data_IF_575477559819
#
_entry.id   IF_575477559819
#
_cell.length_a   1.000
_cell.length_b   1.000
_cell.length_c   1.000
_cell.angle_alpha   90.00
_cell.angle_beta   90.00
_cell.angle_gamma   90.00
#
_symmetry.space_group_name_H-M   'P 1'
#
loop_
_entity.id
_entity.type
_entity.pdbx_description
1 polymer ?
#
# COMPACT_ATOMS: atom_id res chain seq x y z
N UNK A 1 14.88 8.12 -23.23
CA UNK A 1 13.34 7.66 -23.10
C UNK A 1 12.70 8.82 -22.96
N UNK A 2 12.01 9.83 -23.94
CA UNK A 2 11.14 10.56 -23.78
C UNK A 2 9.67 10.11 -22.63
N UNK A 3 9.75 11.09 -21.32
CA UNK A 3 8.36 10.44 -21.05
C UNK A 3 6.91 10.35 -21.73
N UNK A 4 6.44 9.85 -21.90
CA UNK A 4 5.22 9.17 -22.11
C UNK A 4 4.47 10.07 -21.33
N UNK A 5 4.32 11.03 -21.16
CA UNK A 5 3.15 11.68 -20.32
C UNK A 5 1.89 11.05 -20.13
N UNK A 6 1.19 10.76 -21.53
CA UNK A 6 -0.31 9.28 -21.37
C UNK A 6 0.00 8.16 -20.52
N UNK A 7 1.54 7.55 -21.10
CA UNK A 7 1.51 6.41 -20.44
C UNK A 7 1.37 6.40 -19.31
N UNK A 8 2.28 7.76 -18.55
CA UNK A 8 2.23 7.96 -17.23
C UNK A 8 1.00 7.85 -16.30
N UNK A 9 0.04 8.76 -17.19
CA UNK A 9 -1.18 9.43 -16.71
C UNK A 9 -1.90 7.85 -16.56
N UNK A 10 -2.05 6.92 -17.61
CA UNK A 10 -2.72 5.61 -17.49
C UNK A 10 -1.73 4.78 -16.61
N UNK A 11 -0.90 4.65 -16.58
CA UNK A 11 -0.14 3.72 -15.15
C UNK A 11 -0.85 4.33 -13.62
N UNK A 12 -0.71 5.47 -13.56
CA UNK A 12 -1.01 5.98 -12.65
C UNK A 12 -2.28 5.64 -12.04
N UNK A 13 -3.87 5.56 -13.49
CA UNK A 13 -4.96 5.23 -13.19
C UNK A 13 -4.64 3.39 -12.53
N UNK A 14 -4.05 2.47 -13.70
CA UNK A 14 -3.84 1.06 -13.29
C UNK A 14 -3.34 1.08 -12.03
N UNK A 15 -2.50 1.95 -11.38
CA UNK A 15 -1.74 2.09 -10.04
C UNK A 15 -3.16 1.94 -9.09
N UNK A 16 -3.84 3.26 -8.81
CA UNK A 16 -4.94 3.57 -8.32
C UNK A 16 -6.08 2.52 -8.50
N UNK A 17 -6.43 1.64 -9.67
CA UNK A 17 -7.81 0.96 -9.52
C UNK A 17 -6.82 -1.09 -9.22
N UNK A 18 -5.62 -0.87 -8.79
CA UNK A 18 -5.45 -2.14 -8.58
C UNK A 18 -5.69 -2.22 -6.89
N UNK A 19 -6.16 -3.63 -6.92
CA UNK A 19 -6.83 -4.28 -6.00
C UNK A 19 -6.06 -3.92 -4.21
N UNK A 20 -4.37 -3.94 -4.64
CA UNK A 20 -3.71 -3.41 -3.23
C UNK A 20 -4.03 -2.37 -3.01
N UNK A 21 -3.95 -1.19 -3.67
CA UNK A 21 -4.43 0.37 -3.11
C UNK A 21 -6.19 0.40 -2.68
N UNK A 22 -6.72 -0.34 -3.07
CA UNK A 22 -8.39 0.09 -2.53
C UNK A 22 -8.33 -1.01 -0.91
N UNK A 23 -7.08 -1.59 -0.70
CA UNK A 23 -6.57 -2.37 0.91
C UNK A 23 -6.12 -1.41 1.47
N UNK A 24 -5.16 -0.54 0.95
CA UNK A 24 -4.58 0.64 1.70
C UNK A 24 -5.82 1.80 2.47
N UNK A 25 -6.52 2.37 2.12
CA UNK A 25 -7.02 3.13 2.35
C UNK A 25 -8.15 2.21 3.92
N UNK A 26 -6.93 2.85 4.93
CA UNK A 26 -7.56 2.52 5.97
C UNK A 26 -8.87 3.33 6.61
N UNK A 27 -9.78 4.25 5.87
CA UNK A 27 -11.04 4.38 5.54
C UNK A 27 -12.34 3.87 5.00
N UNK A 28 -12.10 3.04 4.37
CA UNK A 28 -13.18 2.45 3.54
C UNK A 28 -13.46 1.16 4.46
N UNK A 29 -14.86 0.87 4.94
CA UNK A 29 -15.05 -0.25 5.03
C UNK A 29 -15.18 -1.17 4.55
N UNK A 30 -14.41 -2.51 4.47
CA UNK A 30 -14.50 -3.52 3.69
C UNK A 30 -15.69 -4.09 3.26
N UNK A 31 -16.64 -4.11 3.53
CA UNK A 31 -18.31 -4.15 3.70
C UNK A 31 -18.96 -3.49 2.03
N UNK A 32 -18.38 -2.73 1.45
CA UNK A 32 -18.96 -2.25 0.86
C UNK A 32 -18.01 -1.79 -0.88
N UNK A 33 -16.65 -2.33 -1.01
CA UNK A 33 -15.98 -2.41 -1.75
C UNK A 33 -16.29 -3.67 -3.06
N UNK A 34 -17.37 -3.11 -4.09
CA UNK A 34 -17.51 -3.70 -5.71
C UNK A 34 -15.70 -4.00 -6.11
N UNK A 35 -15.20 -5.41 -5.37
CA UNK A 35 -13.77 -5.82 -6.19
C UNK A 35 -13.80 -6.15 -7.58
N UNK A 36 -15.31 -6.95 -7.85
CA UNK A 36 -15.58 -6.90 -9.44
C UNK A 36 -15.58 -6.28 -10.55
N UNK A 37 -16.41 -5.19 -9.81
CA UNK A 37 -16.21 -3.69 -10.44
C UNK A 37 -14.96 -3.18 -10.75
N UNK A 38 -14.17 -2.62 -9.46
CA UNK A 38 -12.82 -2.00 -9.44
C UNK A 38 -12.02 -3.47 -10.76
N UNK A 39 -11.80 -4.64 -10.59
CA UNK A 39 -10.93 -5.32 -11.65
C UNK A 39 -10.93 -5.19 -13.04
N UNK A 40 -13.14 -5.07 -13.12
CA UNK A 40 -13.49 -5.04 -14.60
C UNK A 40 -12.59 -3.45 -14.99
N UNK A 41 -12.57 -2.28 -14.42
CA UNK A 41 -12.15 -0.74 -14.81
C UNK A 41 -10.82 -0.89 -14.89
N UNK A 42 -9.70 -1.66 -14.17
CA UNK A 42 -8.38 -2.33 -14.10
C UNK A 42 -8.08 -2.64 -15.58
N UNK A 43 -8.88 -3.52 -15.96
CA UNK A 43 -8.26 -4.14 -17.42
C UNK A 43 -8.97 -3.63 -18.19
N UNK A 44 -9.80 -2.56 -18.01
CA UNK A 44 -10.43 -1.43 -19.49
C UNK A 44 -9.22 -0.66 -19.51
N UNK A 45 -8.88 -0.49 -18.34
CA UNK A 45 -7.48 0.57 -18.47
C UNK A 45 -6.09 0.13 -18.91
N UNK A 46 -5.84 -1.60 -18.33
CA UNK A 46 -4.76 -2.48 -18.99
C UNK A 46 -5.35 -2.73 -20.49
N UNK A 47 -6.00 -2.61 -21.09
CA UNK A 47 -6.22 -3.02 -22.22
C UNK A 47 -6.05 -1.48 -23.30
N UNK A 48 -6.70 -0.53 -23.10
CA UNK A 48 -6.50 1.14 -23.50
C UNK A 48 -4.55 1.35 -23.54
N UNK A 49 -4.20 0.94 -22.49
CA UNK A 49 -2.59 1.38 -22.69
C UNK A 49 -1.86 0.51 -23.82
N UNK A 50 -2.46 -1.53 -23.56
CA UNK A 50 -1.98 -2.11 -24.59
C UNK A 50 -2.05 -1.56 -25.83
N UNK A 51 -3.31 -0.96 -26.26
CA UNK A 51 -3.73 -0.74 -27.84
C UNK A 51 -2.96 0.58 -27.91
N UNK A 52 -2.52 1.76 -26.97
CA UNK A 52 -2.04 2.71 -27.50
C UNK A 52 -0.59 2.11 -27.67
N UNK A 53 0.19 1.36 -26.61
CA UNK A 53 1.37 1.08 -27.08
C UNK A 53 1.77 0.37 -28.38
N UNK A 54 0.96 -0.49 -29.05
CA UNK A 54 0.86 -1.25 -30.26
C UNK A 54 0.86 -0.13 -31.33
N UNK A 55 -0.11 0.91 -30.48
CA UNK A 55 -0.15 1.83 -31.97
C UNK A 55 0.65 2.87 -32.53
N UNK A 56 1.32 3.41 -31.46
CA UNK A 56 2.87 4.08 -30.84
C UNK A 56 3.89 3.65 -31.27
N UNK A 57 3.81 2.43 -30.90
CA UNK A 57 5.38 1.66 -30.57
C UNK A 57 5.66 0.61 -31.45
N UNK A 58 4.48 0.26 -32.46
CA UNK A 58 4.83 -1.56 -32.89
C UNK A 58 4.85 -2.72 -31.65
N UNK A 59 4.44 -3.54 -32.06
CA UNK A 59 4.33 -4.75 -31.14
C UNK A 59 5.77 -5.29 -30.26
N UNK A 60 6.86 -4.79 -30.54
CA UNK A 60 8.20 -5.36 -29.84
C UNK A 60 8.37 -4.58 -28.87
N UNK A 61 8.62 -3.26 -29.42
CA UNK A 61 8.63 -2.20 -28.47
C UNK A 61 7.28 -2.10 -27.29
N UNK A 62 6.10 -2.17 -27.58
CA UNK A 62 5.00 -2.15 -26.97
C UNK A 62 4.75 -3.42 -26.11
N UNK A 63 5.63 -4.87 -25.94
CA UNK A 63 5.75 -5.69 -24.77
C UNK A 63 6.50 -5.34 -24.11
N UNK A 64 7.86 -4.83 -24.51
CA UNK A 64 8.73 -3.89 -23.54
C UNK A 64 8.36 -3.03 -22.76
N UNK A 65 7.87 -2.50 -22.92
CA UNK A 65 7.19 -1.11 -22.39
C UNK A 65 5.81 -1.69 -21.44
N UNK A 66 5.00 -2.19 -22.07
CA UNK A 66 4.30 -2.93 -21.20
C UNK A 66 4.57 -3.74 -19.62
N UNK A 67 5.75 -4.29 -19.53
CA UNK A 67 6.47 -5.35 -19.13
C UNK A 67 7.42 -4.65 -18.07
N UNK A 68 7.91 -3.36 -18.42
CA UNK A 68 8.78 -2.36 -17.57
C UNK A 68 7.55 -1.61 -16.53
N UNK A 69 6.25 -1.48 -17.28
CA UNK A 69 5.48 -0.46 -16.89
C UNK A 69 4.49 -1.72 -15.35
N UNK A 70 4.28 -3.00 -15.85
CA UNK A 70 4.21 -4.15 -15.18
C UNK A 70 4.79 -4.23 -13.89
N UNK A 71 6.25 -4.26 -13.95
CA UNK A 71 7.08 -4.73 -13.14
C UNK A 71 7.76 -3.15 -11.87
N UNK A 72 7.67 -2.05 -12.72
CA UNK A 72 7.06 -0.67 -12.00
C UNK A 72 5.94 -0.76 -11.20
N UNK A 73 5.01 -1.21 -11.52
CA UNK A 73 3.52 -1.57 -10.61
C UNK A 73 4.14 -2.14 -9.45
N UNK A 74 4.34 -3.28 -9.85
CA UNK A 74 5.04 -4.68 -8.44
C UNK A 74 6.15 -3.75 -7.51
N UNK A 75 6.56 -3.12 -8.02
CA UNK A 75 7.59 -2.72 -7.29
C UNK A 75 7.07 -1.62 -6.15
N UNK A 76 6.53 -0.66 -6.82
CA UNK A 76 5.55 0.34 -5.80
C UNK A 76 4.38 -0.72 -5.18
N UNK A 77 3.85 -1.73 -4.73
CA UNK A 77 3.25 -2.34 -4.09
C UNK A 77 3.71 -3.00 -3.43
N UNK A 78 5.15 -3.46 -3.81
CA UNK A 78 6.09 -4.07 -2.69
C UNK A 78 6.66 -3.29 -1.70
N UNK A 79 7.39 -1.94 -2.09
CA UNK A 79 7.60 -1.25 -1.41
C UNK A 79 6.63 -0.61 -0.34
N UNK A 80 5.29 -0.03 -0.51
CA UNK A 80 4.35 -0.20 -0.33
C UNK A 80 4.03 -0.70 1.26
N UNK A 81 4.06 -1.81 0.52
CA UNK A 81 3.69 -3.31 1.98
C UNK A 81 4.75 -3.17 2.50
N UNK A 82 5.86 -3.15 2.23
CA UNK A 82 7.01 -3.10 3.50
C UNK A 82 6.92 -1.67 4.20
N UNK A 83 6.50 -0.76 3.60
CA UNK A 83 6.44 0.74 4.51
C UNK A 83 5.58 0.23 5.49
N UNK A 84 4.42 0.07 5.50
CA UNK A 84 3.16 -0.86 5.89
C UNK A 84 3.45 -1.63 7.29
N UNK A 85 4.26 -2.79 6.99
CA UNK A 85 4.97 -3.49 8.07
C UNK A 85 5.93 -2.95 8.53
N UNK A 86 6.71 -1.95 8.62
CA UNK A 86 7.83 -1.08 9.08
C UNK A 86 6.91 -0.14 10.40
N UNK A 87 5.88 0.30 9.83
CA UNK A 87 4.94 1.09 10.28
C UNK A 87 4.36 0.82 11.35
N UNK A 88 3.83 -0.93 11.38
CA UNK A 88 2.82 -1.48 12.18
C UNK A 88 3.97 -1.98 13.22
N UNK A 89 5.24 -2.44 12.93
CA UNK A 89 6.50 -2.37 13.90
C UNK A 89 6.68 -1.47 14.87
N UNK A 90 7.00 -0.29 14.46
CA UNK A 90 7.05 1.53 15.23
C UNK A 90 6.08 1.55 16.41
N UNK A 91 4.74 1.24 15.63
CA UNK A 91 3.54 1.12 16.39
C UNK A 91 3.39 0.11 17.79
N UNK A 92 4.04 -1.14 17.44
CA UNK A 92 3.83 -1.44 18.16
C UNK A 92 4.91 -1.69 19.22
N UNK A 93 6.20 -1.13 18.87
CA UNK A 93 7.03 -0.59 20.15
C UNK A 93 7.07 0.55 20.77
N UNK A 94 6.48 1.41 20.42
CA UNK A 94 5.78 2.64 20.93
C UNK A 94 5.04 2.07 21.96
N UNK A 95 3.65 1.27 21.57
CA UNK A 95 2.75 0.70 22.80
C UNK A 95 3.53 -0.44 23.85
N UNK A 96 4.43 -0.78 23.41
CA UNK A 96 5.09 -1.58 24.22
C UNK A 96 6.07 -0.89 25.82
N UNK A 97 6.18 -0.25 24.69
CA UNK A 97 6.99 0.89 25.62
C UNK A 97 5.86 1.33 26.72
N UNK A 98 5.06 2.22 26.52
CA UNK A 98 4.03 2.78 27.16
C UNK A 98 3.52 1.66 28.21
N UNK A 99 3.28 0.47 27.78
CA UNK A 99 2.83 -0.02 28.40
C UNK A 99 3.81 -0.76 29.50
N UNK A 100 4.78 -0.93 29.66
CA UNK A 100 6.27 -1.10 30.12
C UNK A 100 6.42 -0.04 31.01
N UNK A 101 6.14 1.23 30.83
CA UNK A 101 6.42 2.93 31.88
C UNK A 101 5.06 2.48 32.16
N UNK A 102 3.90 2.51 32.29
CA UNK A 102 2.86 2.16 33.12
C UNK A 102 2.88 1.20 34.20
N UNK A 103 2.81 -0.23 33.68
CA UNK A 103 4.02 -1.26 34.93
C UNK A 103 4.40 -0.38 35.94
N UNK A 104 5.95 -0.08 35.39
CA UNK A 104 6.57 0.29 36.09
C UNK A 104 6.12 1.42 37.14
N UNK A 105 5.21 2.21 37.02
CA UNK A 105 4.97 2.73 37.71
C UNK A 105 3.69 2.64 38.72
N UNK A 106 2.75 1.56 38.20
CA UNK A 106 2.21 0.47 38.84
C UNK A 106 2.84 0.10 39.72
N UNK A 107 3.42 -0.59 39.70
CA UNK A 107 4.49 -1.09 40.68
C UNK A 107 5.46 -0.43 41.64
N UNK A 108 5.44 0.58 41.74
CA UNK A 108 6.50 1.62 42.36
C UNK A 108 5.22 2.29 43.13
N UNK A 109 3.94 2.38 42.79
CA UNK A 109 2.95 2.45 43.83
C UNK A 109 2.36 1.74 44.88
N UNK A 110 2.48 0.37 44.06
CA UNK A 110 2.48 -0.79 44.94
C UNK A 110 3.30 -1.13 45.93
N UNK A 111 4.65 -0.73 45.81
CA UNK A 111 5.63 -0.56 46.95
C UNK A 111 5.73 0.28 48.02
N UNK A 112 4.73 1.56 47.82
CA UNK A 112 5.14 2.55 48.23
C UNK A 112 3.85 2.16 49.59
N UNK A 113 2.68 1.46 48.92
CA UNK A 113 1.45 1.57 49.68
C UNK A 113 1.54 0.18 50.37
N UNK A 114 2.54 -0.69 50.46
CA UNK A 114 3.29 -1.89 51.12
C UNK A 114 4.06 -1.52 52.35
N UNK A 115 4.64 -0.42 52.05
CA UNK A 115 5.87 0.21 53.38
C UNK A 115 5.00 1.67 54.17
N UNK A 116 4.16 1.47 53.47
CA UNK A 116 3.00 2.31 54.73
C UNK A 116 1.69 2.03 55.03
N UNK A 117 1.95 0.93 54.73
CA UNK A 117 0.76 -0.14 55.71
C UNK A 117 1.02 -1.14 56.78
N UNK A 118 2.56 -0.85 56.76
CA UNK A 118 3.70 -2.11 57.76
C UNK A 118 4.08 -0.54 58.84
#
# INVERSE_FOLDING_TARGET
MDPDIVVMKMALLLFVFSKNLCLFSSQLSKENINTNAIFLIQNKYAEIIWRYLIYRYGYYDAVIRFMNLIQCLLAVIQTMYHLQTVQSHVEDVILLAENTELKLILDDIDQINQTYMN
#
